data_IF_160326220902
#
_entry.id   IF_160326220902
#
_cell.length_a   1.000
_cell.length_b   1.000
_cell.length_c   1.000
_cell.angle_alpha   90.00
_cell.angle_beta   90.00
_cell.angle_gamma   90.00
#
_symmetry.space_group_name_H-M   'P 1'
#
loop_
_entity.id
_entity.type
_entity.pdbx_description
1 polymer ?
#
# COMPACT_ATOMS: atom_id res chain seq x y z
N UNK A 1 4.84 -9.74 -5.98
CA UNK A 1 4.37 -9.37 -7.43
C UNK A 1 3.65 -7.88 -7.41
N UNK A 2 3.98 -7.25 -8.62
CA UNK A 2 3.72 -5.79 -8.42
C UNK A 2 2.22 -5.74 -8.96
N UNK A 3 1.85 -4.43 -7.94
CA UNK A 3 0.63 -4.06 -7.66
C UNK A 3 0.42 -3.85 -9.21
N UNK A 4 -1.19 -3.71 -9.37
CA UNK A 4 -1.78 -2.99 -10.78
C UNK A 4 -2.22 -1.31 -9.97
N UNK A 5 -2.50 -0.96 -11.17
CA UNK A 5 -3.35 0.56 -11.17
C UNK A 5 -4.34 -0.20 -10.11
N UNK A 6 -4.83 -0.69 -10.61
CA UNK A 6 -6.51 -0.95 -10.16
C UNK A 6 -6.56 -1.75 -8.49
N UNK A 7 -5.38 -2.54 -8.03
CA UNK A 7 -5.40 -2.80 -6.80
C UNK A 7 -4.85 -1.95 -6.08
N UNK A 8 -4.21 -0.52 -6.41
CA UNK A 8 -3.93 0.84 -5.60
C UNK A 8 -5.07 1.68 -5.51
N UNK A 9 -5.97 1.57 -6.76
CA UNK A 9 -6.97 2.40 -6.60
C UNK A 9 -8.32 1.65 -5.47
N UNK A 10 -8.27 0.53 -5.75
CA UNK A 10 -9.09 -0.09 -4.74
C UNK A 10 -8.85 -0.39 -3.14
N UNK A 11 -7.53 -0.41 -3.20
CA UNK A 11 -6.85 -0.05 -1.77
C UNK A 11 -7.81 0.99 -0.98
N UNK A 12 -8.81 0.02 0.03
CA UNK A 12 -9.39 0.66 1.38
C UNK A 12 -8.30 1.00 2.47
N UNK A 13 -8.68 2.22 3.10
CA UNK A 13 -8.41 2.22 4.59
C UNK A 13 -9.17 1.64 5.22
N UNK A 14 -8.59 0.84 6.54
CA UNK A 14 -9.08 -0.03 7.54
C UNK A 14 -8.45 0.00 8.92
N UNK A 15 -9.33 -0.32 9.94
CA UNK A 15 -9.35 0.44 11.39
C UNK A 15 -8.09 0.25 11.80
N UNK A 16 -6.71 -0.55 10.76
CA UNK A 16 -5.59 -0.68 10.87
C UNK A 16 -4.29 0.19 9.78
N UNK A 17 -3.51 0.00 9.81
CA UNK A 17 -2.52 0.32 8.60
C UNK A 17 -2.25 -0.51 8.01
N UNK A 18 -2.27 -0.71 6.49
CA UNK A 18 -2.59 -2.24 5.37
C UNK A 18 -1.25 -1.88 4.46
N UNK A 19 -0.26 -2.92 4.79
CA UNK A 19 0.82 -2.64 3.70
C UNK A 19 0.15 -3.70 2.51
N UNK A 20 0.64 -3.12 1.33
CA UNK A 20 0.11 -4.00 0.20
C UNK A 20 1.88 -4.10 -0.46
N UNK A 21 2.01 -5.04 -0.62
CA UNK A 21 3.89 -5.34 -1.24
C UNK A 21 3.73 -5.26 -2.81
N UNK A 22 4.42 -4.43 -3.17
CA UNK A 22 4.82 -4.35 -4.76
C UNK A 22 6.11 -4.97 -5.21
N UNK A 23 7.01 -5.58 -4.46
CA UNK A 23 7.83 -6.38 -4.71
C UNK A 23 9.20 -5.68 -4.13
N UNK A 24 10.35 -5.57 -4.40
CA UNK A 24 11.99 -5.29 -4.05
C UNK A 24 11.96 -4.57 -2.83
N UNK A 25 11.16 -4.78 -2.01
CA UNK A 25 11.23 -3.88 -0.42
C UNK A 25 10.14 -2.19 -0.57
N UNK A 26 9.68 -2.21 -2.17
CA UNK A 26 8.34 -1.21 -2.09
C UNK A 26 7.17 -1.75 -1.74
N UNK A 27 6.31 -1.38 -1.32
CA UNK A 27 4.81 -1.52 -0.78
C UNK A 27 3.94 -0.30 -0.62
N UNK A 28 2.34 -0.34 -0.89
CA UNK A 28 1.80 0.93 -0.59
C UNK A 28 1.15 0.63 0.57
N UNK A 29 1.52 1.91 1.84
CA UNK A 29 0.90 1.95 3.01
C UNK A 29 -0.26 2.30 2.80
N UNK A 30 -1.35 1.94 3.14
CA UNK A 30 -2.81 2.47 3.64
C UNK A 30 -2.82 3.01 5.12
N UNK A 31 -3.27 3.89 5.23
CA UNK A 31 -3.35 3.91 6.70
C UNK A 31 -4.80 4.50 7.32
N UNK A 32 -5.17 4.14 8.36
CA UNK A 32 -7.03 4.59 8.57
C UNK A 32 -7.11 5.79 8.80
N UNK A 33 -6.29 7.04 8.81
CA UNK A 33 -6.63 8.04 8.37
C UNK A 33 -6.90 8.15 6.58
N UNK A 34 -6.63 7.30 6.03
CA UNK A 34 -6.83 7.33 4.72
C UNK A 34 -5.60 7.82 3.98
N UNK A 35 -4.65 8.41 4.51
CA UNK A 35 -3.46 9.11 3.67
C UNK A 35 -2.75 7.48 2.95
N UNK A 36 -2.08 7.82 2.26
CA UNK A 36 -1.13 6.59 1.44
C UNK A 36 0.45 6.99 1.23
N UNK A 37 0.76 5.89 1.45
CA UNK A 37 2.20 6.06 1.23
C UNK A 37 2.83 4.79 0.59
N UNK A 38 4.49 5.03 -0.47
CA UNK A 38 5.11 4.58 -1.04
C UNK A 38 6.49 4.40 -0.72
N UNK A 39 6.19 3.70 0.99
CA UNK A 39 7.56 3.19 1.21
C UNK A 39 8.31 2.10 1.07
N UNK A 40 9.96 2.87 0.71
CA UNK A 40 11.18 1.63 0.28
C UNK A 40 11.44 1.13 1.61
N UNK A 41 12.01 -0.27 2.05
CA UNK A 41 12.61 -0.84 2.82
C UNK A 41 13.43 -1.71 2.42
N UNK A 42 14.70 -0.84 2.49
CA UNK A 42 16.16 -1.96 1.53
C UNK A 42 17.04 -2.34 2.36
#
# INVERSE_FOLDING_TARGET
MPLTDLQVRKAKMTDKSQKLSDGGGLYLLVQPNGARYWPLEI
#
